data_IF_535774958535
#
_entry.id   IF_535774958535
#
_cell.length_a   1.000
_cell.length_b   1.000
_cell.length_c   1.000
_cell.angle_alpha   90.00
_cell.angle_beta   90.00
_cell.angle_gamma   90.00
#
_symmetry.space_group_name_H-M   'P 1'
#
loop_
_entity.id
_entity.type
_entity.pdbx_description
1 polymer ?
#
# COMPACT_ATOMS: atom_id res chain seq x y z
N UNK A 1 18.82 -0.79 8.32
CA UNK A 1 17.87 -1.53 8.51
C UNK A 1 17.01 -0.10 8.87
N UNK A 2 16.30 -0.24 8.56
CA UNK A 2 15.01 1.35 9.04
C UNK A 2 13.76 0.51 9.91
N UNK A 3 13.31 1.17 10.94
CA UNK A 3 12.54 0.75 11.71
C UNK A 3 11.42 1.98 12.05
N UNK A 4 10.40 1.32 11.39
CA UNK A 4 8.59 1.92 11.28
C UNK A 4 7.81 2.03 12.17
N UNK A 5 7.58 2.40 13.56
CA UNK A 5 6.90 1.67 14.87
C UNK A 5 7.63 0.03 14.53
N UNK A 6 6.05 -0.92 14.83
CA UNK A 6 6.91 -2.50 15.18
C UNK A 6 7.57 -3.25 13.93
N UNK A 7 7.43 -2.21 12.87
CA UNK A 7 8.32 -2.59 11.65
C UNK A 7 9.22 -2.41 11.03
N UNK A 8 10.55 -3.40 10.93
CA UNK A 8 11.79 -3.26 10.91
C UNK A 8 12.00 -3.61 9.38
N UNK A 9 12.55 -3.20 8.41
CA UNK A 9 12.86 -3.32 7.10
C UNK A 9 14.43 -3.43 6.76
N UNK A 10 14.45 -4.75 5.80
CA UNK A 10 15.61 -5.12 5.57
C UNK A 10 16.64 -3.78 5.13
N UNK A 11 16.16 -2.91 4.12
CA UNK A 11 17.27 -1.94 3.61
C UNK A 11 15.78 -0.57 4.08
N UNK A 12 16.47 0.93 4.28
CA UNK A 12 15.87 2.11 3.91
C UNK A 12 15.22 2.39 2.95
N UNK A 13 15.10 1.90 2.01
CA UNK A 13 14.52 2.07 0.36
C UNK A 13 13.58 1.78 0.41
N UNK A 14 12.54 2.93 0.29
CA UNK A 14 10.78 2.72 -0.35
C UNK A 14 10.49 3.38 -1.46
N UNK A 15 9.74 1.94 -2.32
CA UNK A 15 9.40 2.40 -3.46
C UNK A 15 8.04 3.10 -3.14
N UNK A 16 8.04 4.42 -3.46
CA UNK A 16 7.32 5.23 -3.51
C UNK A 16 5.85 4.76 -4.17
N UNK A 17 4.50 5.38 -3.75
CA UNK A 17 3.54 5.17 -4.34
C UNK A 17 3.75 6.39 -5.46
N UNK A 18 3.00 5.58 -6.81
CA UNK A 18 2.82 6.35 -8.07
C UNK A 18 1.92 6.11 -8.83
N UNK A 19 0.87 7.01 -8.67
CA UNK A 19 -0.70 7.14 -9.24
C UNK A 19 -0.39 6.58 -10.67
N UNK A 20 -0.79 5.20 -11.37
CA UNK A 20 -0.71 4.42 -12.77
C UNK A 20 0.29 3.40 -12.71
N UNK A 21 0.94 3.66 -12.26
CA UNK A 21 2.52 2.74 -11.85
C UNK A 21 2.80 1.87 -11.45
N UNK A 22 2.41 1.85 -9.48
CA UNK A 22 2.45 0.97 -8.60
C UNK A 22 1.60 -0.24 -8.41
N UNK A 23 1.31 -0.91 -9.62
CA UNK A 23 0.45 -1.67 -9.68
C UNK A 23 1.42 -3.13 -8.90
N UNK A 24 0.77 -4.28 -8.54
CA UNK A 24 1.41 -5.94 -8.19
C UNK A 24 2.41 -6.12 -8.76
N UNK A 25 2.14 -6.01 -10.03
CA UNK A 25 2.85 -6.69 -11.29
C UNK A 25 4.92 -5.63 -10.90
N UNK A 26 4.38 -4.46 -11.03
CA UNK A 26 5.13 -3.47 -10.94
C UNK A 26 6.67 -3.67 -9.68
N UNK A 27 5.31 -3.49 -8.72
CA UNK A 27 6.17 -3.92 -7.23
C UNK A 27 6.72 -5.16 -7.16
N UNK A 28 6.54 -6.15 -7.99
CA UNK A 28 6.96 -7.74 -7.28
C UNK A 28 8.28 -7.44 -8.66
N UNK A 29 8.45 -6.94 -9.97
CA UNK A 29 9.56 -6.43 -10.31
C UNK A 29 10.75 -5.68 -9.61
N UNK A 30 10.34 -4.64 -9.10
CA UNK A 30 10.94 -3.91 -8.65
C UNK A 30 12.26 -4.78 -7.26
N UNK A 31 11.14 -5.30 -6.58
CA UNK A 31 11.93 -6.45 -5.52
C UNK A 31 12.51 -7.56 -6.06
N UNK A 32 12.01 -8.03 -6.91
CA UNK A 32 13.24 -8.42 -7.93
C UNK A 32 14.95 -8.31 -8.35
N UNK A 33 14.74 -6.69 -8.51
CA UNK A 33 16.04 -5.88 -8.81
C UNK A 33 16.73 -6.15 -7.76
N UNK A 34 15.94 -6.30 -6.23
CA UNK A 34 16.48 -5.86 -5.01
C UNK A 34 16.91 -4.28 -4.46
N UNK A 35 16.88 -4.17 -3.37
CA UNK A 35 16.91 -3.02 -2.79
C UNK A 35 15.59 -2.80 -1.53
N UNK A 36 14.40 -3.08 -2.15
CA UNK A 36 13.20 -2.38 -2.03
C UNK A 36 13.21 -3.02 -0.20
N UNK A 37 13.06 -2.38 0.78
CA UNK A 37 12.78 -2.83 1.77
C UNK A 37 11.07 -2.49 1.93
N UNK A 38 10.39 -1.72 1.38
CA UNK A 38 8.63 -1.50 1.62
C UNK A 38 7.98 -1.11 0.15
N UNK A 39 7.72 -1.50 -0.52
CA UNK A 39 6.49 -0.74 -1.59
C UNK A 39 4.89 -0.65 -1.36
N UNK A 40 4.76 0.30 -1.74
CA UNK A 40 3.61 0.95 -1.70
C UNK A 40 2.40 0.74 -2.81
N UNK A 41 1.54 0.32 -2.23
CA UNK A 41 0.27 0.17 -3.98
C UNK A 41 0.11 1.94 -4.26
N UNK A 42 -0.90 1.65 -5.35
CA UNK A 42 -1.10 2.63 -6.25
C UNK A 42 -2.18 3.11 -4.76
N UNK A 43 -2.65 4.67 -5.06
CA UNK A 43 -3.67 5.75 -4.36
C UNK A 43 -4.69 4.77 -4.30
N UNK A 44 -5.38 4.52 -3.19
CA UNK A 44 -6.89 3.88 -2.78
C UNK A 44 -7.66 5.02 -2.50
N UNK A 45 -8.73 4.74 -2.73
CA UNK A 45 -9.96 5.32 -2.22
C UNK A 45 -10.33 4.78 -0.89
N UNK A 46 -10.94 5.67 -0.28
CA UNK A 46 -11.72 4.73 0.70
C UNK A 46 -12.74 4.23 0.15
N UNK A 47 -13.94 5.09 -0.03
CA UNK A 47 -14.78 4.76 -0.27
C UNK A 47 -15.07 3.44 -1.41
N UNK A 48 -14.26 3.81 -2.41
CA UNK A 48 -14.37 2.62 -3.61
C UNK A 48 -13.66 1.59 -2.84
N UNK A 49 -12.78 1.75 -1.82
CA UNK A 49 -12.46 0.26 -1.27
C UNK A 49 -13.25 -0.59 -0.75
N UNK A 50 -14.00 0.36 0.39
CA UNK A 50 -14.96 -0.31 1.10
C UNK A 50 -16.08 -0.95 0.56
N UNK A 51 -16.65 -0.09 -0.51
CA UNK A 51 -17.69 -0.89 -1.53
C UNK A 51 -17.05 -2.04 -2.61
N UNK A 52 -15.91 -2.29 -2.53
CA UNK A 52 -15.45 -3.94 -2.84
C UNK A 52 -15.49 -3.18 -4.41
N UNK A 53 -15.48 -2.27 -4.93
CA UNK A 53 -14.99 -1.54 -6.30
C UNK A 53 -13.88 -2.40 -6.98
N UNK A 54 -14.53 -3.26 -8.26
CA UNK A 54 -12.95 -4.13 -8.99
C UNK A 54 -11.79 -3.32 -8.54
N UNK A 55 -11.88 -2.34 -9.50
CA UNK A 55 -10.35 -1.06 -9.55
C UNK A 55 -9.84 -0.87 -8.29
N UNK A 56 -10.20 -0.57 -7.41
CA UNK A 56 -9.64 -0.44 -6.13
C UNK A 56 -8.94 -1.76 -5.50
N UNK A 57 -9.66 -2.76 -6.08
CA UNK A 57 -9.47 -4.76 -5.35
C UNK A 57 -8.00 -4.54 -6.17
N UNK A 58 -8.11 -4.63 -7.73
CA UNK A 58 -6.78 -4.33 -8.31
C UNK A 58 -6.12 -3.65 -7.88
N UNK A 59 -6.13 -2.41 -7.40
CA UNK A 59 -4.92 -1.75 -6.59
C UNK A 59 -4.57 -2.05 -5.66
N UNK A 60 -4.89 -3.00 -4.80
CA UNK A 60 -5.29 -2.96 -3.54
C UNK A 60 -4.42 -4.43 -3.66
N UNK A 61 -4.32 -5.19 -4.95
CA UNK A 61 -3.88 -6.77 -4.68
C UNK A 61 -2.24 -6.87 -4.27
N UNK A 62 -2.18 -7.74 -3.56
CA UNK A 62 -1.07 -7.87 -2.95
C UNK A 62 -0.95 -9.16 -2.72
N UNK A 63 0.64 -10.03 -2.41
CA UNK A 63 0.47 -11.53 -1.98
C UNK A 63 2.17 -11.63 -1.13
N UNK A 64 2.70 -12.32 -0.82
CA UNK A 64 3.59 -13.08 -0.08
C UNK A 64 5.31 -12.43 -0.91
N UNK A 65 5.05 -12.73 -2.01
CA UNK A 65 6.35 -11.91 -2.55
C UNK A 65 6.56 -10.25 -2.78
N UNK A 66 4.85 -9.76 -2.22
CA UNK A 66 4.80 -8.26 -2.40
C UNK A 66 5.27 -7.98 -0.76
N UNK A 67 6.00 -8.82 -0.02
CA UNK A 67 6.04 -8.20 1.22
C UNK A 67 7.36 -7.68 1.80
N UNK A 68 6.96 -6.88 2.97
CA UNK A 68 6.36 -5.82 3.67
C UNK A 68 5.38 -4.70 2.38
N UNK A 69 4.59 -4.72 2.64
CA UNK A 69 3.54 -3.77 1.34
C UNK A 69 2.89 -2.66 2.55
N UNK A 70 3.17 -1.39 1.83
CA UNK A 70 2.41 -0.46 2.40
C UNK A 70 1.16 -0.34 1.68
N UNK A 71 -0.29 0.35 2.16
CA UNK A 71 -1.39 0.93 1.80
C UNK A 71 -1.62 2.34 1.61
N UNK A 72 -1.61 2.88 0.64
CA UNK A 72 -1.84 4.65 0.47
C UNK A 72 -3.59 5.02 0.08
N UNK A 73 -3.79 5.56 1.24
CA UNK A 73 -5.06 5.52 1.05
C UNK A 73 -5.53 7.15 1.06
N UNK A 74 -6.63 7.88 0.44
CA UNK A 74 -6.61 8.51 0.48
C UNK A 74 -8.50 9.32 0.77
N UNK A 75 -9.06 10.34 1.02
CA UNK A 75 -10.17 10.55 1.18
C UNK A 75 -10.23 12.00 1.85
N UNK A 76 -11.92 12.56 2.16
CA UNK A 76 -12.02 13.54 2.57
C UNK A 76 -12.47 13.23 4.23
N UNK A 77 -12.48 14.30 4.92
CA UNK A 77 -12.92 14.24 6.41
C UNK A 77 -13.74 13.15 6.08
N UNK A 78 -14.89 13.54 5.83
CA UNK A 78 -16.19 12.73 5.82
C UNK A 78 -15.82 11.67 5.44
N UNK A 79 -15.25 10.53 4.60
CA UNK A 79 -14.72 9.31 4.15
C UNK A 79 -14.27 8.51 5.46
N UNK A 80 -14.67 7.28 4.63
CA UNK A 80 -14.61 6.40 6.39
C UNK A 80 -12.88 5.64 6.03
N UNK A 81 -12.26 6.72 6.14
CA UNK A 81 -10.99 6.20 6.22
C UNK A 81 -10.03 4.98 7.14
N UNK A 82 -11.06 5.25 8.60
CA UNK A 82 -10.58 4.59 9.66
C UNK A 82 -10.58 3.14 9.03
N UNK A 83 -11.80 3.27 8.63
CA UNK A 83 -12.47 1.50 8.22
C UNK A 83 -11.63 1.08 7.27
N UNK A 84 -11.50 1.76 5.78
CA UNK A 84 -10.31 1.51 4.96
C UNK A 84 -9.38 1.13 5.15
N UNK A 85 -8.45 2.22 6.44
CA UNK A 85 -7.24 1.41 7.31
C UNK A 85 -7.45 -0.11 7.92
N UNK A 86 -8.44 -0.50 8.60
CA UNK A 86 -8.35 -1.38 9.18
C UNK A 86 -8.87 -2.64 7.70
N UNK A 87 -9.85 -2.11 6.74
CA UNK A 87 -9.45 -3.13 5.50
C UNK A 87 -8.15 -4.09 4.93
N UNK A 88 -7.61 -2.43 4.54
CA UNK A 88 -6.10 -2.46 4.72
C UNK A 88 -4.93 -3.55 5.36
N UNK A 89 -5.30 -2.81 6.70
CA UNK A 89 -4.68 -4.20 7.15
C UNK A 89 -4.84 -5.56 6.96
N UNK A 90 -6.35 -5.85 7.18
CA UNK A 90 -6.89 -7.01 6.98
C UNK A 90 -6.23 -7.77 6.09
N UNK A 91 -6.28 -7.27 5.28
CA UNK A 91 -5.42 -7.34 3.83
C UNK A 91 -4.33 -7.08 3.51
N UNK A 92 -3.05 -7.75 3.96
CA UNK A 92 -2.03 -7.39 3.87
C UNK A 92 -1.63 -5.70 4.25
N UNK A 93 -1.72 -5.33 4.11
CA UNK A 93 -0.90 -4.20 4.26
C UNK A 93 0.12 -4.26 5.85
N UNK A 94 1.38 -3.61 6.25
CA UNK A 94 1.97 -3.54 6.90
C UNK A 94 2.29 -2.03 7.55
N UNK A 95 1.70 -1.32 6.61
CA UNK A 95 2.25 0.48 7.16
C UNK A 95 0.90 1.01 5.64
N UNK A 96 0.06 1.73 6.68
CA UNK A 96 -0.73 2.30 5.93
C UNK A 96 -0.49 4.35 5.99
N UNK A 97 -0.27 4.37 4.83
CA UNK A 97 0.45 5.96 4.24
C UNK A 97 -0.86 6.80 3.55
N UNK A 98 -1.30 7.90 4.50
CA UNK A 98 -2.41 8.61 4.28
C UNK A 98 -2.08 10.07 3.63
N UNK A 99 -2.76 9.60 2.01
CA UNK A 99 -2.33 11.19 1.49
C UNK A 99 -3.26 12.23 1.50
N UNK A 100 -2.88 13.26 1.54
CA UNK A 100 -3.28 14.37 1.99
C UNK A 100 -3.46 15.35 1.49
N UNK A 101 -3.12 15.63 0.22
CA UNK A 101 -2.78 16.39 -1.17
C UNK A 101 -0.96 16.97 -1.41
#
# INVERSE_FOLDING_TARGET
>A
MLRIGPLTLQTPVLLAPMAGHCDLAFRILCRELGGVGLASTDLLNSQALLRGSRRALELAATNDFDQPCGMQLYGNWSDPLPEAAVWATDNGAKLIDINMG
#
